data_IF_923854278093
#
_entry.id   IF_923854278093
#
_cell.length_a   1.000
_cell.length_b   1.000
_cell.length_c   1.000
_cell.angle_alpha   90.00
_cell.angle_beta   90.00
_cell.angle_gamma   90.00
#
_symmetry.space_group_name_H-M   'P 1'
#
loop_
_entity.id
_entity.type
_entity.pdbx_description
1 polymer ?
#
# COMPACT_ATOMS: atom_id res chain seq x y z
N UNK A 1 -11.08 -18.90 18.56
CA UNK A 1 -10.64 -19.44 17.22
C UNK A 1 -9.42 -19.49 17.53
N UNK A 2 -8.61 -20.61 16.87
CA UNK A 2 -7.11 -21.19 17.44
C UNK A 2 -6.30 -20.41 16.69
N UNK A 3 -5.49 -19.88 17.69
CA UNK A 3 -4.18 -19.45 17.92
C UNK A 3 -2.83 -20.62 16.86
N UNK A 4 -2.36 -20.21 15.64
CA UNK A 4 -1.51 -20.66 14.95
C UNK A 4 -0.77 -19.76 14.64
N UNK A 5 0.60 -19.53 15.18
CA UNK A 5 1.80 -19.08 15.40
C UNK A 5 2.53 -19.24 16.48
N UNK A 6 3.04 -19.98 16.91
CA UNK A 6 4.49 -20.54 17.63
C UNK A 6 4.96 -21.56 17.17
N UNK A 7 6.21 -21.15 16.22
CA UNK A 7 7.58 -22.39 15.46
C UNK A 7 8.71 -21.40 15.40
N UNK A 8 9.83 -20.98 16.10
CA UNK A 8 10.60 -20.48 15.86
C UNK A 8 11.49 -21.23 14.51
N UNK A 9 11.95 -20.13 13.69
CA UNK A 9 12.62 -20.68 12.63
C UNK A 9 14.07 -22.01 12.78
N UNK A 10 14.08 -23.07 11.69
CA UNK A 10 15.46 -23.51 11.55
C UNK A 10 16.49 -22.92 11.46
N UNK A 11 17.55 -23.23 11.98
CA UNK A 11 18.58 -22.60 11.78
C UNK A 11 19.71 -22.93 10.36
N UNK A 12 20.00 -22.06 9.77
CA UNK A 12 20.52 -22.20 8.30
C UNK A 12 22.18 -22.39 8.88
N UNK A 13 21.82 -23.70 7.96
CA UNK A 13 23.28 -23.97 7.49
C UNK A 13 23.78 -23.46 6.11
N UNK A 14 24.81 -22.60 6.33
CA UNK A 14 25.30 -22.00 4.85
C UNK A 14 26.42 -23.13 4.24
N UNK A 15 25.97 -23.68 3.03
CA UNK A 15 27.22 -24.47 2.18
C UNK A 15 28.39 -23.48 1.89
N UNK A 16 29.89 -23.86 2.35
CA UNK A 16 31.49 -23.31 1.75
C UNK A 16 31.19 -23.73 0.32
N UNK A 17 31.55 -23.11 -0.47
CA UNK A 17 32.14 -22.98 -1.81
C UNK A 17 33.30 -22.75 -2.15
N UNK A 18 33.92 -23.94 -2.14
CA UNK A 18 35.37 -23.67 -2.78
C UNK A 18 35.09 -24.11 -4.13
N UNK A 19 35.72 -22.55 -4.95
CA UNK A 19 36.18 -23.00 -6.19
C UNK A 19 37.35 -23.71 -6.46
N UNK A 20 37.50 -23.64 -7.47
CA UNK A 20 39.10 -24.40 -8.48
C UNK A 20 38.93 -23.42 -9.78
N UNK A 21 40.16 -23.22 -9.95
CA UNK A 21 40.98 -22.42 -11.30
C UNK A 21 41.13 -23.30 -12.15
N UNK A 22 41.56 -22.46 -13.10
CA UNK A 22 42.37 -22.49 -14.38
C UNK A 22 42.03 -23.09 -15.58
N UNK A 23 42.66 -22.43 -16.58
CA UNK A 23 42.89 -22.27 -18.28
C UNK A 23 42.39 -22.48 -19.51
N UNK A 24 42.59 -22.09 -20.20
CA UNK A 24 43.90 -21.35 -20.89
C UNK A 24 43.29 -20.56 -22.31
N UNK A 25 43.88 -19.73 -22.73
CA UNK A 25 43.95 -18.63 -23.91
C UNK A 25 43.89 -19.17 -24.58
N UNK A 26 43.46 -19.02 -25.87
CA UNK A 26 44.06 -18.92 -27.96
C UNK A 26 44.18 -17.53 -28.45
N UNK A 27 45.42 -17.71 -29.03
CA UNK A 27 45.57 -16.48 -29.69
C UNK A 27 44.71 -15.78 -31.08
N UNK A 28 45.31 -14.55 -31.37
CA UNK A 28 44.27 -13.76 -32.04
C UNK A 28 43.96 -14.63 -33.95
N UNK A 29 42.79 -14.95 -34.87
CA UNK A 29 42.96 -15.10 -35.97
C UNK A 29 42.94 -13.94 -36.61
N UNK A 30 43.70 -13.26 -37.89
CA UNK A 30 43.21 -12.82 -39.09
C UNK A 30 42.01 -12.02 -39.72
N UNK A 31 41.91 -11.06 -39.15
CA UNK A 31 40.55 -10.19 -39.85
C UNK A 31 40.63 -10.31 -41.42
N UNK A 32 39.51 -11.06 -42.12
CA UNK A 32 39.44 -11.24 -43.43
C UNK A 32 38.11 -10.07 -43.72
N UNK A 33 38.57 -9.38 -44.61
CA UNK A 33 37.25 -8.10 -44.64
C UNK A 33 36.32 -8.53 -45.99
N UNK A 34 35.22 -8.81 -45.27
CA UNK A 34 33.63 -8.93 -45.94
C UNK A 34 33.01 -7.97 -46.28
N UNK A 35 32.34 -8.07 -47.39
CA UNK A 35 31.65 -6.66 -47.62
C UNK A 35 30.12 -6.65 -47.15
N UNK A 36 29.88 -5.14 -47.20
CA UNK A 36 28.83 -4.78 -46.38
C UNK A 36 27.50 -5.30 -47.43
N UNK A 37 26.27 -5.87 -46.89
CA UNK A 37 25.25 -5.80 -47.34
C UNK A 37 24.19 -4.68 -46.96
N UNK A 38 23.63 -4.42 -48.09
CA UNK A 38 22.62 -3.11 -47.79
C UNK A 38 21.94 -2.64 -47.04
N UNK A 39 21.07 -1.91 -45.72
CA UNK A 39 20.70 -2.14 -45.16
C UNK A 39 18.90 -1.89 -45.81
N UNK A 40 18.09 -3.02 -45.20
CA UNK A 40 16.56 -3.41 -45.77
C UNK A 40 15.92 -2.45 -44.35
N UNK A 41 15.11 -2.18 -45.35
CA UNK A 41 14.28 -0.75 -44.64
C UNK A 41 13.56 -1.22 -43.41
N UNK A 42 14.03 -0.52 -42.30
CA UNK A 42 13.23 -1.05 -40.86
C UNK A 42 11.58 -1.03 -41.35
N UNK A 43 10.74 -2.15 -40.24
CA UNK A 43 9.52 -1.79 -39.97
C UNK A 43 9.31 -0.85 -38.79
N UNK A 44 7.99 -0.31 -39.66
CA UNK A 44 7.24 1.04 -38.90
C UNK A 44 6.87 0.87 -37.58
N UNK A 45 7.18 1.24 -36.73
CA UNK A 45 6.67 1.29 -35.30
C UNK A 45 5.47 0.98 -35.12
N UNK A 46 4.86 -0.19 -34.26
CA UNK A 46 3.89 -0.15 -33.61
C UNK A 46 2.76 1.33 -33.19
N UNK A 47 1.95 1.62 -33.43
CA UNK A 47 0.96 2.66 -32.83
C UNK A 47 1.34 2.28 -31.11
N UNK A 48 1.28 3.43 -30.89
CA UNK A 48 1.10 3.46 -29.40
C UNK A 48 -0.48 3.20 -28.70
N UNK A 49 -0.37 2.36 -27.18
CA UNK A 49 -1.47 1.85 -27.18
C UNK A 49 -2.11 3.09 -26.63
N UNK A 50 -3.85 2.31 -26.90
CA UNK A 50 -5.04 3.96 -26.43
C UNK A 50 -4.32 4.39 -24.64
N UNK A 51 -4.90 5.45 -24.81
CA UNK A 51 -4.78 5.93 -23.49
C UNK A 51 -5.89 5.63 -22.28
N UNK A 52 -5.50 5.39 -21.34
CA UNK A 52 -6.66 5.06 -20.26
C UNK A 52 -7.68 6.15 -20.03
N UNK A 53 -9.19 5.36 -19.98
CA UNK A 53 -10.05 6.34 -19.74
C UNK A 53 -9.66 7.19 -18.66
N UNK A 54 -10.46 8.75 -19.21
CA UNK A 54 -10.22 9.41 -17.93
C UNK A 54 -11.32 9.19 -16.85
N UNK A 55 -10.72 9.41 -15.41
CA UNK A 55 -11.63 9.48 -14.47
C UNK A 55 -13.04 10.27 -14.61
N UNK A 56 -14.36 9.48 -14.34
CA UNK A 56 -15.65 9.71 -14.57
C UNK A 56 -15.48 11.34 -13.90
N UNK A 57 -16.30 12.43 -14.38
CA UNK A 57 -16.21 13.78 -14.10
C UNK A 57 -17.08 14.05 -12.72
N UNK A 58 -16.36 14.33 -11.68
CA UNK A 58 -16.54 13.97 -10.28
C UNK A 58 -17.61 15.71 -10.65
N UNK A 59 -19.04 15.43 -10.70
CA UNK A 59 -20.63 16.61 -10.54
C UNK A 59 -19.96 17.26 -9.07
N UNK A 60 -19.62 18.36 -9.03
CA UNK A 60 -19.27 19.18 -7.79
C UNK A 60 -20.84 19.84 -7.26
N UNK A 61 -22.04 18.36 -6.75
CA UNK A 61 -23.08 18.65 -6.50
C UNK A 61 -22.37 18.46 -4.62
N UNK A 62 -22.55 19.75 -4.56
CA UNK A 62 -21.92 20.48 -3.21
C UNK A 62 -23.53 20.58 -2.33
N UNK A 63 -24.48 19.72 -1.74
CA UNK A 63 -25.31 19.18 -1.10
C UNK A 63 -26.20 18.18 -0.77
N UNK A 64 -25.13 17.26 -0.57
CA UNK A 64 -26.35 15.81 0.26
C UNK A 64 -26.69 16.54 1.88
N UNK A 65 -27.65 17.63 1.60
CA UNK A 65 -28.72 17.93 2.45
C UNK A 65 -29.33 17.26 2.30
N UNK A 66 -29.54 15.64 2.77
CA UNK A 66 -30.33 14.93 3.08
C UNK A 66 -30.39 13.51 2.73
N UNK A 67 -30.38 12.75 4.23
CA UNK A 67 -30.61 11.58 4.54
C UNK A 67 -29.69 10.67 4.06
N UNK A 68 -28.34 10.76 3.73
CA UNK A 68 -27.22 9.58 3.50
C UNK A 68 -27.59 8.93 5.30
N UNK A 69 -28.44 8.01 5.41
CA UNK A 69 -28.68 6.62 6.31
C UNK A 69 -27.22 6.02 6.72
N UNK A 70 -25.80 6.44 6.59
CA UNK A 70 -24.65 6.34 6.61
C UNK A 70 -24.37 5.11 7.34
N UNK A 71 -25.61 4.93 8.34
CA UNK A 71 -25.32 3.71 9.21
C UNK A 71 -25.55 2.21 9.02
N UNK A 72 -26.47 1.79 7.60
CA UNK A 72 -26.46 0.35 7.35
C UNK A 72 -25.08 -0.10 6.98
N UNK A 73 -24.35 -0.50 7.51
CA UNK A 73 -23.88 -1.26 6.81
C UNK A 73 -23.56 -2.57 6.35
N UNK A 74 -25.17 -3.16 6.56
CA UNK A 74 -25.55 -4.26 5.84
C UNK A 74 -25.35 -3.96 4.00
N UNK A 75 -25.09 -2.86 3.95
CA UNK A 75 -24.79 -2.75 1.69
C UNK A 75 -23.66 -3.11 1.55
N UNK A 76 -22.27 -3.25 2.17
CA UNK A 76 -21.30 -2.88 1.77
C UNK A 76 -20.86 -4.48 2.38
N UNK A 77 -21.26 -5.21 1.94
CA UNK A 77 -20.85 -7.11 1.99
C UNK A 77 -19.97 -7.58 1.17
N UNK A 78 -19.63 -6.77 -0.36
CA UNK A 78 -18.75 -7.11 -0.84
C UNK A 78 -17.76 -7.37 -0.57
N UNK A 79 -16.66 -6.84 0.00
CA UNK A 79 -15.57 -7.38 1.23
C UNK A 79 -14.76 -6.07 1.43
N UNK A 80 -13.80 -6.64 1.81
CA UNK A 80 -13.26 -5.40 3.29
C UNK A 80 -11.51 -5.04 2.34
N UNK A 81 -11.14 -4.11 2.35
CA UNK A 81 -9.41 -3.43 2.17
C UNK A 81 -9.38 -2.79 3.21
N UNK A 82 -7.37 -3.02 3.87
CA UNK A 82 -7.44 -2.48 4.98
C UNK A 82 -5.82 -1.89 4.21
N UNK A 83 -5.64 -0.92 4.54
CA UNK A 83 -4.31 -0.31 3.91
C UNK A 83 -3.75 0.70 5.03
N UNK A 84 -2.43 0.36 5.20
CA UNK A 84 -1.16 0.81 6.20
C UNK A 84 -0.66 1.73 5.58
N UNK A 85 -0.18 2.60 6.29
CA UNK A 85 0.45 3.67 6.05
C UNK A 85 0.83 4.52 7.09
N UNK A 86 2.68 5.22 6.75
CA UNK A 86 3.68 5.71 7.41
C UNK A 86 3.75 6.62 7.12
N UNK A 87 4.39 7.97 7.52
CA UNK A 87 4.78 9.21 7.29
C UNK A 87 6.22 9.09 6.95
N UNK A 88 7.47 8.46 7.42
CA UNK A 88 8.51 8.14 6.99
C UNK A 88 8.57 6.32 7.04
N UNK A 89 8.36 5.95 5.46
CA UNK A 89 8.87 4.50 5.28
C UNK A 89 9.60 4.18 6.11
N UNK A 90 10.78 4.33 6.50
CA UNK A 90 11.82 4.02 6.33
C UNK A 90 12.32 3.57 8.40
N UNK A 91 11.18 4.22 9.27
CA UNK A 91 11.17 4.54 10.48
C UNK A 91 10.72 2.96 11.14
N UNK A 92 11.60 1.88 11.78
CA UNK A 92 10.75 1.06 12.33
C UNK A 92 10.50 1.46 13.52
N UNK A 93 9.70 1.15 14.12
CA UNK A 93 9.19 1.09 15.60
C UNK A 93 9.74 0.72 16.26
N UNK A 94 10.23 -0.57 15.93
CA UNK A 94 10.80 -1.59 17.35
C UNK A 94 12.36 -1.16 17.76
N UNK A 95 12.87 -0.50 17.07
CA UNK A 95 14.09 0.52 17.19
C UNK A 95 13.73 0.96 18.65
N UNK A 96 14.00 0.90 19.66
CA UNK A 96 13.47 1.81 20.54
C UNK A 96 14.74 2.98 20.63
N UNK A 97 14.71 3.82 19.74
CA UNK A 97 15.46 5.08 19.76
C UNK A 97 14.55 5.79 19.79
N UNK A 98 13.51 6.31 20.93
CA UNK A 98 12.73 7.06 21.30
C UNK A 98 12.66 8.38 21.54
N UNK A 99 14.11 9.05 21.68
CA UNK A 99 14.61 9.79 21.91
C UNK A 99 15.07 11.02 21.29
N UNK A 100 15.13 10.74 19.89
CA UNK A 100 15.24 12.01 19.09
C UNK A 100 13.87 11.96 17.47
N UNK A 101 12.60 11.97 18.52
CA UNK A 101 11.44 12.26 18.07
C UNK A 101 11.38 13.37 17.56
N UNK A 102 11.22 14.09 16.23
CA UNK A 102 11.18 15.38 15.93
C UNK A 102 9.51 16.04 16.79
N UNK A 103 9.52 17.62 17.17
CA UNK A 103 8.27 17.76 17.46
C UNK A 103 7.28 17.40 16.84
N UNK A 104 6.80 16.66 15.70
CA UNK A 104 5.87 16.27 14.87
C UNK A 104 5.68 15.15 14.69
N UNK A 105 6.40 14.37 15.26
CA UNK A 105 6.09 12.70 15.36
C UNK A 105 6.12 12.10 14.01
N UNK A 106 6.62 10.96 14.10
CA UNK A 106 6.15 9.68 13.31
C UNK A 106 4.28 9.56 13.28
N UNK A 107 3.69 9.47 12.61
CA UNK A 107 2.35 8.60 12.37
C UNK A 107 2.45 7.51 11.72
N UNK A 108 0.98 7.00 12.59
CA UNK A 108 1.25 5.26 11.51
C UNK A 108 -0.87 5.86 11.21
N UNK A 109 -0.89 5.71 10.23
CA UNK A 109 -2.41 5.60 9.66
C UNK A 109 -2.40 4.20 9.17
N UNK A 110 -3.84 3.56 9.50
CA UNK A 110 -4.54 2.69 9.06
C UNK A 110 -6.16 2.83 8.30
N UNK A 111 -6.34 2.57 7.23
CA UNK A 111 -7.59 2.67 6.46
C UNK A 111 -8.22 1.57 5.91
N UNK A 112 -9.67 1.39 6.52
CA UNK A 112 -10.40 -0.03 6.40
C UNK A 112 -11.57 0.56 5.60
N UNK A 113 -11.72 -0.11 4.00
CA UNK A 113 -12.89 0.24 3.47
C UNK A 113 -13.77 -0.94 3.47
N UNK A 114 -14.52 -0.63 3.56
CA UNK A 114 -15.79 -2.05 2.78
C UNK A 114 -16.80 -1.36 1.53
N UNK A 115 -16.64 -2.36 0.94
CA UNK A 115 -16.71 -2.49 -0.78
C UNK A 115 -18.03 -3.31 -1.31
N UNK A 116 -18.98 -2.84 -1.73
CA UNK A 116 -19.99 -3.46 -2.32
C UNK A 116 -20.06 -5.02 -3.12
N UNK A 117 -18.53 -4.71 -4.28
CA UNK A 117 -18.03 -5.45 -4.90
C UNK A 117 -16.67 -5.17 -4.96
N UNK A 118 -15.83 -6.22 -4.46
CA UNK A 118 -14.75 -6.04 -4.33
C UNK A 118 -13.58 -5.95 -5.93
N UNK A 119 -14.10 -6.98 -6.77
CA UNK A 119 -13.77 -7.36 -8.31
C UNK A 119 -13.83 -5.72 -8.61
N UNK A 120 -15.15 -4.74 -9.04
CA UNK A 120 -15.22 -3.84 -9.59
C UNK A 120 -14.59 -2.55 -9.06
N UNK A 121 -14.48 -2.99 -7.50
CA UNK A 121 -13.41 -1.83 -7.08
C UNK A 121 -12.07 -2.10 -7.45
N UNK A 122 -11.53 -2.72 -7.40
CA UNK A 122 -9.85 -3.23 -7.82
C UNK A 122 -10.13 -3.07 -9.47
N UNK A 123 -11.01 -3.08 -10.36
CA UNK A 123 -10.76 -3.02 -11.84
C UNK A 123 -10.83 -1.45 -12.07
N UNK A 124 -12.33 -0.88 -11.47
CA UNK A 124 -12.09 0.55 -11.52
C UNK A 124 -11.19 1.54 -10.39
N UNK A 125 -10.02 1.27 -9.66
CA UNK A 125 -9.79 1.69 -9.25
C UNK A 125 -10.18 2.34 -7.63
N UNK A 126 -9.79 2.16 -6.38
CA UNK A 126 -9.99 3.30 -5.49
C UNK A 126 -9.59 4.25 -5.04
N UNK A 127 -10.40 5.20 -5.32
CA UNK A 127 -10.14 6.70 -5.03
C UNK A 127 -10.56 7.69 -4.21
N UNK A 128 -9.84 8.10 -3.26
CA UNK A 128 -10.57 9.35 -2.19
C UNK A 128 -9.68 10.47 -1.78
N UNK A 129 -10.52 11.47 -1.80
CA UNK A 129 -9.71 12.59 -1.19
C UNK A 129 -10.01 13.44 -0.13
N UNK A 130 -9.61 14.57 0.40
CA UNK A 130 -10.41 15.01 1.59
C UNK A 130 -11.94 15.38 1.30
N UNK A 131 -11.76 15.26 0.38
CA UNK A 131 -13.73 15.64 -0.60
C UNK A 131 -14.76 14.48 0.07
N UNK A 132 -14.45 13.35 0.02
CA UNK A 132 -14.38 12.39 0.75
C UNK A 132 -15.04 12.08 2.24
N UNK A 133 -14.49 12.75 2.83
CA UNK A 133 -14.08 12.91 4.65
C UNK A 133 -15.62 13.81 4.98
N UNK A 134 -16.74 12.83 5.69
CA UNK A 134 -17.67 12.70 6.47
C UNK A 134 -16.93 13.70 8.06
N UNK A 135 -17.06 14.75 8.16
CA UNK A 135 -16.71 15.83 9.35
C UNK A 135 -17.40 15.55 10.84
N UNK A 136 -18.82 14.56 10.19
CA UNK A 136 -19.69 14.27 11.41
C UNK A 136 -19.09 13.15 11.89
N UNK A 137 -18.58 12.01 11.36
CA UNK A 137 -18.25 11.04 12.31
C UNK A 137 -16.47 11.31 12.20
N UNK A 138 -16.02 12.53 12.73
CA UNK A 138 -13.95 12.78 12.87
C UNK A 138 -14.39 13.03 14.40
N UNK A 139 -13.33 11.95 15.48
CA UNK A 139 -13.11 12.03 16.77
C UNK A 139 -11.73 11.88 16.95
N UNK A 140 -11.58 12.01 18.46
CA UNK A 140 -10.03 11.71 18.73
C UNK A 140 -10.38 10.75 20.00
N UNK A 141 -9.33 10.00 19.87
CA UNK A 141 -9.26 8.75 20.96
C UNK A 141 -7.93 8.76 21.65
N UNK A 142 -7.96 8.95 23.21
CA UNK A 142 -6.97 8.64 24.05
C UNK A 142 -6.80 7.94 24.55
N UNK A 143 -7.29 6.55 24.39
CA UNK A 143 -6.84 5.02 25.03
C UNK A 143 -7.65 4.44 23.58
N UNK A 144 -6.28 3.97 22.94
CA UNK A 144 -6.79 3.31 22.20
C UNK A 144 -7.40 1.58 22.12
N UNK A 145 -7.90 1.40 23.58
CA UNK A 145 -8.70 0.03 24.00
C UNK A 145 -10.55 0.86 23.39
N UNK A 146 -10.49 2.26 23.26
CA UNK A 146 -11.75 2.33 23.11
C UNK A 146 -12.13 2.22 21.94
N UNK A 147 -11.36 2.04 20.74
CA UNK A 147 -11.21 2.44 19.59
C UNK A 147 -12.27 1.11 19.04
N UNK A 148 -13.57 0.71 17.66
CA UNK A 148 -14.14 -0.07 17.94
C UNK A 148 -13.28 -0.94 17.32
N UNK A 149 -14.56 -2.49 17.28
CA UNK A 149 -13.68 -3.48 16.99
C UNK A 149 -13.26 -4.41 15.17
N UNK A 150 -12.92 -3.61 14.37
CA UNK A 150 -11.74 -4.29 13.58
C UNK A 150 -10.39 -3.48 14.12
N UNK A 151 -10.24 -2.15 14.87
CA UNK A 151 -9.07 -2.01 15.22
C UNK A 151 -8.70 -1.89 16.05
N UNK A 152 -9.10 -2.60 16.89
CA UNK A 152 -9.23 -2.71 18.78
C UNK A 152 -7.71 -3.49 18.48
N UNK A 153 -7.39 -4.48 17.97
CA UNK A 153 -6.51 -5.53 17.77
C UNK A 153 -5.09 -4.94 17.00
N UNK A 154 -5.56 -4.10 16.42
CA UNK A 154 -4.09 -2.93 16.05
C UNK A 154 -3.91 -1.94 17.21
N UNK A 155 -4.72 -1.11 18.14
CA UNK A 155 -4.85 -0.26 18.97
C UNK A 155 -3.58 -0.92 20.10
N UNK A 156 -4.07 -2.16 20.63
CA UNK A 156 -2.78 -2.89 21.52
C UNK A 156 -2.04 -3.32 21.02
N UNK A 157 -1.20 -3.45 19.68
CA UNK A 157 0.15 -3.83 19.04
C UNK A 157 0.54 -2.40 18.78
N UNK A 158 0.02 -1.10 18.57
CA UNK A 158 0.76 0.31 18.10
C UNK A 158 0.99 0.68 20.14
N UNK A 159 -0.01 0.27 20.85
CA UNK A 159 -0.36 1.01 22.20
C UNK A 159 1.90 0.08 22.75
N UNK A 160 2.00 -1.03 22.27
CA UNK A 160 3.41 -1.67 22.99
C UNK A 160 4.58 -0.67 21.70
N UNK A 161 4.43 -0.23 20.76
CA UNK A 161 5.34 0.53 20.10
C UNK A 161 5.26 2.09 20.75
N UNK A 162 4.29 2.60 21.48
CA UNK A 162 4.20 3.29 22.63
C UNK A 162 3.41 4.54 21.84
N UNK A 163 2.22 4.31 20.77
CA UNK A 163 1.21 5.06 20.17
C UNK A 163 0.19 4.87 21.17
N UNK A 164 -0.34 6.31 21.88
CA UNK A 164 -1.04 6.51 23.14
C UNK A 164 -2.70 7.21 22.28
N UNK A 165 -2.48 7.71 21.10
CA UNK A 165 -3.80 8.58 20.58
C UNK A 165 -3.92 7.84 19.37
N UNK A 166 -4.99 8.61 18.96
CA UNK A 166 -5.78 8.69 17.92
C UNK A 166 -6.87 9.07 17.38
N UNK A 167 -7.23 9.69 16.24
CA UNK A 167 -7.61 10.55 15.24
C UNK A 167 -8.79 9.44 14.04
N UNK A 168 -10.09 9.31 14.42
CA UNK A 168 -11.08 9.21 13.52
C UNK A 168 -11.11 9.95 12.44
N UNK A 169 -11.21 9.72 11.19
CA UNK A 169 -11.99 10.02 9.82
C UNK A 169 -12.73 9.28 9.32
N UNK A 170 -13.86 9.65 8.77
CA UNK A 170 -15.01 8.59 8.34
C UNK A 170 -15.08 9.45 6.69
N UNK A 171 -15.05 8.32 5.97
CA UNK A 171 -14.71 8.19 4.33
C UNK A 171 -16.00 7.48 4.04
N UNK A 172 -16.54 8.52 2.73
CA UNK A 172 -18.07 8.06 2.17
C UNK A 172 -17.96 8.19 0.34
N UNK A 173 -18.11 7.43 -0.12
CA UNK A 173 -17.88 7.38 -1.63
C UNK A 173 -19.07 8.59 -2.16
N UNK A 174 -18.70 9.38 -3.08
CA UNK A 174 -19.32 10.69 -3.22
C UNK A 174 -20.36 10.65 -4.61
N UNK A 175 -20.36 8.90 -4.91
CA UNK A 175 -20.70 8.75 -6.06
C UNK A 175 -22.38 8.67 -5.68
N UNK A 176 -23.43 8.81 -6.79
CA UNK A 176 -25.50 8.60 -6.30
C UNK A 176 -25.41 7.36 -5.86
N UNK A 177 -24.53 6.46 -6.09
CA UNK A 177 -24.68 5.12 -5.47
C UNK A 177 -23.46 5.06 -4.75
N UNK A 178 -23.43 4.86 -3.67
CA UNK A 178 -22.10 5.15 -3.00
C UNK A 178 -21.46 3.43 -3.20
N UNK A 179 -20.24 3.01 -3.25
CA UNK A 179 -19.85 1.57 -3.83
C UNK A 179 -18.59 1.28 -2.61
N UNK A 180 -18.43 2.75 -1.86
CA UNK A 180 -17.58 2.16 -1.22
C UNK A 180 -17.60 2.75 0.69
N UNK A 181 -17.57 2.58 1.55
CA UNK A 181 -17.16 3.61 2.91
C UNK A 181 -15.79 2.81 3.77
N UNK A 182 -15.50 4.18 3.79
CA UNK A 182 -14.24 4.07 4.71
C UNK A 182 -14.12 4.40 6.27
N UNK A 183 -13.10 4.03 7.20
CA UNK A 183 -12.76 4.32 8.46
C UNK A 183 -11.03 4.66 8.57
N UNK A 184 -10.68 6.06 8.28
CA UNK A 184 -9.08 6.12 8.34
C UNK A 184 -8.78 6.51 10.17
N UNK A 185 -8.09 6.20 10.19
CA UNK A 185 -7.42 5.93 11.99
C UNK A 185 -5.63 6.69 11.61
N UNK A 186 -5.49 7.63 12.66
CA UNK A 186 -4.50 8.26 12.44
C UNK A 186 -4.24 8.44 13.91
N UNK A 187 -2.75 7.83 14.05
CA UNK A 187 -2.23 7.09 15.25
C UNK A 187 -1.08 8.45 15.65
N UNK A 188 -0.51 8.54 17.16
CA UNK A 188 0.33 9.10 17.36
C UNK A 188 0.70 9.01 18.87
N UNK A 189 2.05 9.26 19.39
CA UNK A 189 2.28 9.15 20.41
C UNK A 189 1.78 10.36 21.16
N UNK A 190 1.36 11.12 20.55
CA UNK A 190 1.01 12.59 21.75
C UNK A 190 -0.71 13.29 20.42
N UNK A 191 -1.09 13.98 21.23
CA UNK A 191 -2.62 14.58 20.30
C UNK A 191 -1.99 16.05 19.68
N UNK A 192 -0.48 16.38 19.96
CA UNK A 192 -0.32 17.78 18.88
C UNK A 192 0.00 17.39 17.47
N UNK A 193 0.35 16.28 17.29
CA UNK A 193 0.78 15.94 16.15
C UNK A 193 -0.42 15.68 14.89
N UNK A 194 -1.82 14.74 15.90
CA UNK A 194 -2.60 14.44 15.41
C UNK A 194 -3.47 15.90 15.17
N UNK A 195 -3.83 17.37 15.93
CA UNK A 195 -4.54 18.27 15.53
C UNK A 195 -3.80 18.49 14.26
N UNK A 196 -2.48 18.86 14.44
CA UNK A 196 -1.70 19.14 12.84
C UNK A 196 -1.91 18.12 11.66
N UNK A 197 -2.32 17.04 11.90
CA UNK A 197 -2.50 15.83 11.19
C UNK A 197 -3.48 16.53 9.96
N UNK A 198 -3.12 16.58 8.70
CA UNK A 198 -3.92 17.26 7.51
C UNK A 198 -4.31 15.54 6.37
N UNK A 199 -5.11 15.20 6.23
CA UNK A 199 -5.47 14.06 4.75
C UNK A 199 -4.53 14.42 3.78
N UNK A 200 -4.42 15.15 3.40
CA UNK A 200 -3.44 15.82 2.35
C UNK A 200 -2.44 15.42 2.21
N UNK A 201 -1.64 15.36 3.62
CA UNK A 201 -0.10 14.35 4.11
C UNK A 201 -0.01 13.42 3.79
N UNK A 202 -1.38 11.92 3.28
CA UNK A 202 -1.34 11.28 3.05
C UNK A 202 -1.05 10.37 1.35
N UNK A 203 -0.03 9.86 0.94
CA UNK A 203 -0.01 9.69 -0.45
C UNK A 203 0.04 8.16 -0.62
N UNK A 204 -0.08 7.76 -1.87
CA UNK A 204 0.31 6.61 -1.81
C UNK A 204 1.54 5.63 -1.84
N UNK A 205 2.63 6.42 -1.57
CA UNK A 205 3.93 6.66 -1.51
C UNK A 205 3.96 6.31 0.31
N UNK A 206 3.15 6.33 0.86
CA UNK A 206 3.35 6.12 2.65
C UNK A 206 2.72 4.64 3.20
N UNK A 207 2.15 3.84 1.55
CA UNK A 207 1.51 2.96 2.38
C UNK A 207 2.21 1.92 2.53
N UNK A 208 2.95 1.08 3.37
CA UNK A 208 3.34 -0.22 3.59
C UNK A 208 2.94 -1.48 3.46
N UNK A 209 1.80 -1.36 3.43
CA UNK A 209 0.82 -2.59 3.45
C UNK A 209 -0.60 -2.04 2.96
N UNK A 210 -1.01 -3.07 1.62
CA UNK A 210 -2.83 -3.62 1.94
C UNK A 210 -2.92 -5.05 1.85
N UNK A 211 -4.66 -5.33 2.21
CA UNK A 211 -4.65 -6.18 2.20
C UNK A 211 -6.23 -5.92 1.80
N UNK A 212 -6.56 -7.32 0.63
CA UNK A 212 -8.16 -7.20 0.37
C UNK A 212 -8.42 -8.56 0.99
N UNK A 213 -10.20 -8.49 1.07
CA UNK A 213 -10.82 -9.71 1.50
C UNK A 213 -11.85 -9.86 0.66
N UNK A 214 -11.95 -10.79 0.15
CA UNK A 214 -13.65 -11.13 -0.48
C UNK A 214 -14.78 -11.33 0.57
N UNK A 215 -15.91 -10.98 0.26
CA UNK A 215 -17.21 -11.31 1.19
C UNK A 215 -16.70 -12.44 2.47
N UNK A 216 -16.99 -13.67 1.93
CA UNK A 216 -16.46 -14.76 2.83
C UNK A 216 -14.92 -14.92 3.39
N UNK A 217 -14.39 -13.52 3.51
CA UNK A 217 -13.00 -13.23 4.61
C UNK A 217 -12.09 -14.20 4.11
N UNK A 218 -12.21 -14.39 2.61
CA UNK A 218 -11.12 -15.26 1.76
C UNK A 218 -9.98 -13.88 1.66
N UNK A 219 -9.06 -14.19 2.05
CA UNK A 219 -7.63 -13.18 1.25
C UNK A 219 -7.10 -13.18 -0.46
N UNK A 220 -7.95 -11.90 -0.78
CA UNK A 220 -7.72 -11.80 -2.20
C UNK A 220 -6.55 -11.29 -3.09
N UNK A 221 -6.19 -10.21 -2.08
CA UNK A 221 -5.08 -9.38 -1.92
C UNK A 221 -4.01 -8.59 -1.13
N UNK A 222 -2.89 -9.09 -1.21
CA UNK A 222 -2.04 -8.70 -0.58
C UNK A 222 -0.80 -7.72 -1.44
N UNK A 223 -0.36 -6.57 -0.62
CA UNK A 223 0.89 -5.82 -0.77
C UNK A 223 1.77 -5.67 0.64
N UNK A 224 2.62 -6.50 0.53
CA UNK A 224 3.83 -5.75 1.70
C UNK A 224 5.20 -5.22 0.70
N UNK A 225 5.20 -3.73 1.17
CA UNK A 225 6.34 -3.65 0.91
C UNK A 225 7.48 -3.44 1.35
N UNK A 226 7.80 -4.50 2.63
CA UNK A 226 8.86 -4.94 3.36
C UNK A 226 9.11 -6.16 2.78
N UNK A 227 8.18 -6.61 1.89
CA UNK A 227 8.23 -8.24 1.68
C UNK A 227 7.68 -8.48 -0.21
N UNK A 228 8.38 -7.99 -0.69
CA UNK A 228 7.60 -8.05 -1.99
C UNK A 228 7.22 -9.21 -2.44
N UNK A 229 8.02 -10.24 -2.53
CA UNK A 229 7.59 -12.17 -3.07
C UNK A 229 6.75 -12.61 -2.34
N UNK A 230 5.97 -12.13 -1.44
CA UNK A 230 4.53 -12.34 -1.05
C UNK A 230 3.21 -11.32 -1.34
N UNK A 231 3.99 -10.68 -2.61
CA UNK A 231 2.58 -9.50 -2.71
C UNK A 231 1.65 -10.42 -3.83
N UNK A 232 0.47 -10.57 -3.80
CA UNK A 232 -0.67 -11.05 -4.88
C UNK A 232 -1.65 -10.69 -5.25
N UNK A 233 -2.28 -10.72 -6.52
CA UNK A 233 -3.93 -10.32 -6.65
C UNK A 233 -4.46 -11.55 -7.40
N UNK A 234 -5.57 -12.34 -6.78
CA UNK A 234 -5.95 -13.65 -7.00
C UNK A 234 -7.38 -13.51 -7.91
N UNK A 235 -7.64 -11.92 -8.01
CA UNK A 235 -8.65 -11.48 -8.89
C UNK A 235 -8.39 -11.12 -9.99
N UNK A 236 -6.99 -10.34 -10.61
CA UNK A 236 -7.07 -10.22 -11.72
C UNK A 236 -5.01 -10.15 -11.96
N UNK A 237 -4.68 -10.75 -11.21
CA UNK A 237 -3.22 -11.14 -11.07
C UNK A 237 -2.30 -9.87 -11.56
N UNK A 238 -1.69 -9.79 -12.52
CA UNK A 238 -0.69 -8.54 -12.90
C UNK A 238 -1.29 -7.98 -13.49
N UNK A 239 -2.48 -7.27 -13.11
CA UNK A 239 -3.52 -6.39 -14.08
C UNK A 239 -3.00 -5.12 -13.03
N UNK A 240 -2.57 -4.08 -13.40
CA UNK A 240 -2.49 -2.70 -12.99
C UNK A 240 -3.75 -2.24 -12.29
N UNK A 241 -3.53 -1.61 -11.15
CA UNK A 241 -4.69 -1.26 -10.17
C UNK A 241 -4.54 0.40 -9.92
N UNK A 242 -5.76 0.94 -10.55
CA UNK A 242 -5.72 2.76 -10.31
C UNK A 242 -5.72 2.69 -8.75
N UNK A 243 -6.11 4.58 -8.43
CA UNK A 243 -6.18 4.88 -7.19
C UNK A 243 -5.31 4.25 -6.27
N UNK A 244 -5.80 3.93 -5.16
CA UNK A 244 -4.79 3.89 -3.65
C UNK A 244 -4.41 2.49 -3.78
N UNK A 245 -5.04 1.61 -4.72
CA UNK A 245 -4.34 0.17 -5.12
C UNK A 245 -2.54 0.29 -4.67
N UNK A 246 -1.85 -0.04 -4.26
CA UNK A 246 -0.27 0.32 -3.93
C UNK A 246 0.60 -0.54 -5.08
N UNK A 247 0.01 -2.02 -5.53
CA UNK A 247 0.08 -2.86 -6.64
C UNK A 247 -0.69 -3.26 -7.28
N UNK A 248 -0.87 -4.32 -8.39
CA UNK A 248 0.49 -4.20 -9.38
C UNK A 248 0.27 -2.37 -10.12
N UNK A 249 0.96 -1.19 -10.43
CA UNK A 249 1.48 -0.27 -10.95
C UNK A 249 2.08 -0.60 -12.36
N UNK A 250 1.24 0.44 -13.34
CA UNK A 250 2.02 0.19 -14.55
C UNK A 250 3.17 1.02 -14.38
N UNK A 251 4.61 -0.25 -15.22
CA UNK A 251 5.80 0.22 -15.38
C UNK A 251 6.05 1.50 -16.17
N UNK A 252 5.14 2.23 -17.08
CA UNK A 252 5.39 3.34 -17.27
C UNK A 252 5.03 4.22 -16.42
N UNK A 253 4.42 4.34 -15.50
CA UNK A 253 4.52 5.29 -14.50
C UNK A 253 6.02 5.22 -13.46
N UNK A 254 7.09 6.25 -14.02
CA UNK A 254 8.46 5.74 -13.03
C UNK A 254 8.18 6.52 -11.80
N UNK A 255 8.30 5.61 -10.98
CA UNK A 255 8.49 6.12 -9.39
C UNK A 255 9.81 5.92 -9.32
N UNK A 256 10.69 7.12 -9.85
CA UNK A 256 12.25 6.80 -9.92
C UNK A 256 12.93 7.09 -8.34
N UNK A 257 12.30 5.92 -7.26
CA UNK A 257 12.55 5.82 -6.12
C UNK A 257 12.55 4.48 -5.45
N UNK A 258 12.61 3.72 -6.61
CA UNK A 258 12.21 2.39 -6.16
C UNK A 258 13.70 1.30 -5.99
N UNK A 259 14.92 1.30 -6.38
CA UNK A 259 16.22 0.93 -6.95
C UNK A 259 17.01 1.30 -5.71
N UNK A 260 16.79 2.47 -5.04
CA UNK A 260 17.70 2.95 -4.08
C UNK A 260 17.87 1.87 -2.84
N UNK A 261 16.36 2.11 -2.03
CA UNK A 261 15.90 2.06 -1.10
C UNK A 261 15.54 -0.02 -0.41
N UNK A 262 15.64 -0.72 -1.43
CA UNK A 262 15.64 -1.90 -1.10
C UNK A 262 16.99 -2.83 -0.72
N UNK A 263 18.22 -2.01 -1.05
CA UNK A 263 19.26 -2.39 -1.15
C UNK A 263 19.50 -2.28 0.51
N UNK A 264 19.23 -1.29 1.20
CA UNK A 264 19.67 -0.61 2.11
C UNK A 264 18.82 -1.50 3.15
N UNK A 265 17.86 -1.40 3.42
CA UNK A 265 16.96 -2.48 4.46
C UNK A 265 17.19 -4.03 3.93
N UNK A 266 17.92 -4.52 3.00
CA UNK A 266 18.57 -5.56 3.31
C UNK A 266 19.97 -5.71 4.28
N UNK A 267 20.52 -4.68 4.08
CA UNK A 267 22.01 -4.09 5.17
C UNK A 267 21.64 -4.06 6.50
N UNK A 268 20.54 -3.45 6.85
CA UNK A 268 20.16 -3.57 8.18
C UNK A 268 19.89 -4.74 8.77
N UNK A 269 19.47 -6.22 8.42
CA UNK A 269 19.01 -7.12 8.69
C UNK A 269 20.10 -8.54 8.97
N UNK A 270 21.26 -7.75 8.68
CA UNK A 270 22.75 -8.78 9.01
C UNK A 270 23.52 -8.29 9.68
N UNK A 271 23.18 -7.33 10.72
CA UNK A 271 23.74 -7.13 11.81
C UNK A 271 23.37 -6.73 13.16
#
# INVERSE_FOLDING_TARGET
MRSWLDSPPPPCNSPSLTSPLSSPSPSPSSFSSSSSPSPSPSPSPPPPPPSPPPPPPYTNSNHINGKYNAHQDSEFKGGYVDIRMQKDVNFCPEKRDIEKIHKDGPWIAAIAFRVKDLPAAMKQGLYWSQDNVDLSGCCFYDNLQSMPPPFQDWGLRLQDWGFTHARRFQLIDLAENPQWKGTLFVFSRGIKPLCRFRIQTISVGNILGATAFTRDEKMAYMYSRLEPERNFNAIYDDMPLGGWWPWPKNSNVSDDQKNSLLTRCKNLIMY
#
